data_IF_737740873449
#
_entry.id   IF_737740873449
#
_cell.length_a   1.000
_cell.length_b   1.000
_cell.length_c   1.000
_cell.angle_alpha   90.00
_cell.angle_beta   90.00
_cell.angle_gamma   90.00
#
_symmetry.space_group_name_H-M   'P 1'
#
loop_
_entity.id
_entity.type
_entity.pdbx_description
1 polymer ?
#
# COMPACT_ATOMS: atom_id res chain seq x y z
N UNK A 1 1.72 11.05 6.19
CA UNK A 1 2.71 9.59 6.75
C UNK A 1 3.58 8.81 5.71
N UNK A 2 4.49 9.03 5.20
CA UNK A 2 5.45 8.56 4.68
C UNK A 2 6.11 7.08 4.85
N UNK A 3 5.85 6.75 3.56
CA UNK A 3 5.96 4.86 3.48
C UNK A 3 7.29 4.78 2.74
N UNK A 4 7.66 3.37 3.10
CA UNK A 4 8.53 2.97 1.87
C UNK A 4 8.40 1.28 1.79
N UNK A 5 9.36 0.91 0.56
CA UNK A 5 8.57 -0.73 0.76
C UNK A 5 9.43 -1.30 -0.46
N UNK A 6 9.93 -2.48 -0.27
CA UNK A 6 10.90 -2.70 -1.35
C UNK A 6 10.02 -3.56 -2.47
N UNK A 7 10.91 -3.38 -3.82
CA UNK A 7 9.90 -3.56 -4.79
C UNK A 7 11.18 -3.91 -5.94
N UNK A 8 10.91 -5.07 -6.40
CA UNK A 8 12.24 -5.60 -7.48
C UNK A 8 13.26 -5.28 -6.65
N UNK A 9 14.18 -4.68 -7.59
CA UNK A 9 15.64 -4.45 -6.50
C UNK A 9 15.67 -2.61 -6.49
N UNK A 10 14.37 -2.33 -6.05
CA UNK A 10 14.60 -0.94 -5.91
C UNK A 10 13.86 -0.68 -4.37
N UNK A 11 13.09 1.15 -4.29
CA UNK A 11 12.61 1.02 -2.93
C UNK A 11 11.40 2.10 -3.18
N UNK A 12 10.30 1.29 -3.03
CA UNK A 12 9.30 2.53 -3.37
C UNK A 12 9.26 3.36 -2.46
N UNK A 13 8.21 4.76 -2.78
CA UNK A 13 7.98 5.71 -1.85
C UNK A 13 6.89 5.87 -2.06
N UNK A 14 6.16 6.38 -0.91
CA UNK A 14 4.77 7.24 -1.53
C UNK A 14 4.18 7.66 0.33
N UNK A 15 2.69 7.98 0.28
CA UNK A 15 2.59 8.64 1.09
C UNK A 15 1.04 7.48 1.23
N UNK A 16 0.72 7.09 2.76
CA UNK A 16 -0.17 6.58 3.17
C UNK A 16 -1.55 7.82 3.09
N UNK A 17 -2.83 7.20 2.05
CA UNK A 17 -3.90 7.79 1.40
C UNK A 17 -4.73 7.38 2.99
N UNK A 18 -5.19 6.35 2.61
CA UNK A 18 -5.99 5.58 3.73
C UNK A 18 -5.47 4.02 4.19
N UNK A 19 -6.43 3.81 4.92
CA UNK A 19 -5.87 2.57 5.75
C UNK A 19 -7.26 2.08 6.31
N UNK A 20 -7.00 0.59 6.11
CA UNK A 20 -8.09 -0.71 6.47
C UNK A 20 -7.61 -1.95 6.91
N UNK A 21 -8.62 -1.83 8.23
CA UNK A 21 -8.51 -2.84 8.85
C UNK A 21 -9.08 -4.04 8.63
N UNK A 22 -9.44 -3.91 7.37
CA UNK A 22 -10.42 -5.02 6.71
C UNK A 22 -9.42 -5.62 5.58
N UNK A 23 -10.45 -6.70 5.13
CA UNK A 23 -9.92 -6.99 3.47
C UNK A 23 -10.72 -6.17 2.47
N UNK A 24 -9.88 -5.94 1.88
CA UNK A 24 -10.04 -4.79 0.61
C UNK A 24 -9.31 -5.03 -0.62
N UNK A 25 -10.17 -4.29 -1.62
CA UNK A 25 -10.25 -4.87 -3.13
C UNK A 25 -10.15 -3.40 -3.61
N UNK A 26 -9.22 -2.94 -4.92
CA UNK A 26 -8.91 -2.09 -5.43
C UNK A 26 -8.62 -2.18 -6.83
N UNK A 27 -9.24 -2.01 -7.76
CA UNK A 27 -8.68 -1.68 -9.08
C UNK A 27 -7.74 -0.42 -9.20
N UNK A 28 -6.33 -0.71 -9.70
CA UNK A 28 -5.40 -0.08 -9.44
C UNK A 28 -4.72 -0.23 -11.24
N UNK A 29 -4.56 1.06 -12.16
CA UNK A 29 -3.68 0.52 -12.89
C UNK A 29 -4.50 -0.19 -14.19
N UNK A 30 -5.80 -0.62 -13.94
CA UNK A 30 -6.36 -1.59 -14.65
C UNK A 30 -6.46 -3.17 -14.01
N UNK A 31 -5.90 -3.83 -13.09
CA UNK A 31 -5.57 -4.42 -11.94
C UNK A 31 -5.88 -4.56 -10.67
N UNK A 32 -7.19 -5.80 -10.62
CA UNK A 32 -7.74 -6.02 -9.44
C UNK A 32 -6.98 -6.39 -8.45
N UNK A 33 -6.63 -5.48 -7.50
CA UNK A 33 -5.38 -5.85 -6.08
C UNK A 33 -6.26 -6.42 -4.80
N UNK A 34 -6.56 -7.30 -4.52
CA UNK A 34 -6.75 -7.51 -3.44
C UNK A 34 -5.67 -7.68 -1.97
N UNK A 35 -5.75 -7.18 -0.72
CA UNK A 35 -5.07 -7.58 0.44
C UNK A 35 -6.03 -8.09 1.65
N UNK A 36 -5.71 -8.80 2.29
CA UNK A 36 -6.14 -8.89 3.48
C UNK A 36 -5.58 -8.42 4.67
N UNK A 37 -6.54 -7.05 4.25
CA UNK A 37 -6.06 -6.15 5.90
C UNK A 37 -6.81 -6.95 6.75
N UNK A 38 -6.57 -6.24 7.77
CA UNK A 38 -7.00 -6.94 9.58
C UNK A 38 -6.47 -6.10 10.79
N UNK A 39 -7.09 -5.97 11.85
CA UNK A 39 -6.64 -5.36 12.83
C UNK A 39 -5.33 -5.35 13.14
N UNK A 40 -4.60 -6.31 13.22
CA UNK A 40 -2.97 -6.97 13.79
C UNK A 40 -2.23 -6.06 12.38
N UNK A 41 -2.71 -6.28 10.77
CA UNK A 41 -2.06 -6.31 9.66
C UNK A 41 -2.98 -5.70 8.94
N UNK A 42 -3.14 -3.99 8.87
CA UNK A 42 -4.12 -3.49 8.13
C UNK A 42 -3.69 -3.26 6.47
N UNK A 43 -4.39 -2.97 5.74
CA UNK A 43 -3.96 -2.98 4.68
C UNK A 43 -4.14 -1.29 4.37
N UNK A 44 -2.99 -0.72 3.77
CA UNK A 44 -3.06 0.73 2.93
C UNK A 44 -2.65 1.10 1.90
N UNK A 45 -3.86 2.10 1.29
CA UNK A 45 -3.81 2.90 0.21
C UNK A 45 -2.60 3.39 0.26
N UNK A 46 -1.65 3.33 -0.47
CA UNK A 46 0.02 4.84 -0.77
C UNK A 46 -0.34 5.41 -2.13
N UNK A 47 -0.42 6.44 -1.99
CA UNK A 47 -0.28 7.29 -2.87
C UNK A 47 1.57 7.55 -3.41
N UNK A 48 1.87 7.01 -4.22
CA UNK A 48 3.39 7.15 -5.07
C UNK A 48 3.27 8.90 -5.04
N UNK A 49 5.25 8.72 -5.32
CA UNK A 49 5.05 10.32 -5.47
C UNK A 49 5.14 10.51 -7.25
N UNK A 50 4.68 9.22 -7.79
CA UNK A 50 4.50 9.26 -9.28
C UNK A 50 3.07 9.40 -9.73
N UNK A 51 2.44 9.78 -9.21
CA UNK A 51 1.18 10.07 -9.21
C UNK A 51 0.07 8.30 -9.82
N UNK A 52 0.53 7.30 -9.05
CA UNK A 52 -0.08 6.22 -9.44
C UNK A 52 -0.19 5.56 -7.33
N UNK A 53 -1.20 5.14 -7.27
CA UNK A 53 -1.40 4.21 -6.11
C UNK A 53 -1.33 2.76 -6.30
N UNK A 54 -0.99 2.27 -4.86
CA UNK A 54 -0.41 0.81 -4.74
C UNK A 54 -0.97 0.43 -3.52
N UNK A 55 -1.74 -0.78 -3.15
CA UNK A 55 -2.11 -1.48 -1.84
C UNK A 55 -1.39 -2.41 -1.69
N UNK A 56 -1.00 -1.94 -0.48
CA UNK A 56 0.36 -2.96 0.80
C UNK A 56 -0.24 -3.45 1.68
N UNK A 57 0.05 -4.17 2.56
CA UNK A 57 -0.38 -4.56 3.94
C UNK A 57 0.77 -3.66 4.59
N UNK A 58 -0.02 -2.97 6.08
CA UNK A 58 1.55 -2.78 7.37
C UNK A 58 2.60 -3.39 7.09
N UNK A 59 2.52 -4.54 7.03
CA UNK A 59 4.19 -5.90 7.39
C UNK A 59 4.91 -5.46 6.02
N UNK A 60 4.59 -5.09 4.70
CA UNK A 60 5.28 -4.77 3.61
C UNK A 60 5.71 -3.44 3.83
N UNK A 61 5.17 -2.16 4.54
CA UNK A 61 5.47 -0.93 4.66
C UNK A 61 6.33 -1.12 6.34
N UNK A 62 7.35 0.06 5.92
CA UNK A 62 8.16 0.45 6.81
C UNK A 62 8.06 2.53 6.50
N UNK A 63 8.27 2.91 8.09
CA UNK A 63 8.49 4.15 7.89
C UNK A 63 9.53 4.70 6.86
N UNK A 64 8.95 5.81 6.30
CA UNK A 64 10.02 6.05 5.14
C UNK A 64 11.64 7.29 5.99
#
# INVERSE_FOLDING_TARGET
>A
MRVKWNWGQGVGRGRVAERFDRPVERTIEGALIRRNGSSRNPAYLVSTDNEGEVLKLGSELSRA
#
